data_IF_996586445910
#
_entry.id   IF_996586445910
#
_cell.length_a   1.000
_cell.length_b   1.000
_cell.length_c   1.000
_cell.angle_alpha   90.00
_cell.angle_beta   90.00
_cell.angle_gamma   90.00
#
_symmetry.space_group_name_H-M   'P 1'
#
loop_
_entity.id
_entity.type
_entity.pdbx_description
1 polymer ?
#
# COMPACT_ATOMS: atom_id res chain seq x y z
N UNK A 1 1.48 5.41 2.54
CA UNK A 1 1.20 5.67 3.95
C UNK A 1 1.57 6.90 4.61
N UNK A 2 2.75 7.55 4.27
CA UNK A 2 3.50 9.31 4.94
C UNK A 2 1.93 9.87 4.74
N UNK A 3 1.03 9.70 3.19
CA UNK A 3 0.09 11.01 3.78
C UNK A 3 -1.05 10.91 4.72
N UNK A 4 -1.56 9.28 5.51
CA UNK A 4 -2.19 9.49 6.48
C UNK A 4 -1.53 9.60 7.30
N UNK A 5 -0.73 9.43 7.66
CA UNK A 5 0.43 10.00 9.29
C UNK A 5 0.48 11.82 9.14
N UNK A 6 0.49 12.49 7.82
CA UNK A 6 0.39 13.77 7.61
C UNK A 6 -1.39 14.50 7.92
N UNK A 7 -1.92 13.62 7.36
CA UNK A 7 -3.80 13.57 7.55
C UNK A 7 -3.37 13.79 9.17
N UNK A 8 -3.54 13.13 9.85
CA UNK A 8 -3.54 12.49 11.26
C UNK A 8 -2.97 13.68 11.60
N UNK A 9 -1.85 14.23 11.96
CA UNK A 9 -1.40 15.07 11.99
C UNK A 9 -1.86 16.71 12.30
N UNK A 10 -1.83 16.89 10.82
CA UNK A 10 -2.91 17.72 10.52
C UNK A 10 -4.13 18.44 10.87
N UNK A 11 -5.22 17.46 10.82
CA UNK A 11 -6.78 17.56 11.52
C UNK A 11 -6.32 17.23 12.85
N UNK A 12 -5.31 15.83 13.33
CA UNK A 12 -5.77 16.33 15.04
C UNK A 12 -4.73 17.23 15.81
N UNK A 13 -3.68 17.99 15.20
CA UNK A 13 -3.08 18.71 15.47
C UNK A 13 -2.27 18.23 16.70
N UNK A 14 -1.82 17.50 16.01
CA UNK A 14 -0.62 16.11 16.47
C UNK A 14 0.72 16.09 15.85
N UNK A 15 2.05 15.81 16.50
CA UNK A 15 3.60 15.51 15.74
C UNK A 15 3.53 14.66 15.12
N UNK A 16 4.55 14.19 14.06
CA UNK A 16 4.40 13.55 13.02
C UNK A 16 4.43 12.14 13.52
N UNK A 17 5.40 12.05 14.94
CA UNK A 17 5.59 10.79 15.36
C UNK A 17 4.28 10.06 16.05
N UNK A 18 3.77 11.19 17.01
CA UNK A 18 2.28 11.12 17.62
C UNK A 18 1.92 9.94 16.79
N UNK A 19 1.47 10.82 15.59
CA UNK A 19 0.69 10.02 14.29
C UNK A 19 1.38 8.77 13.71
N UNK A 20 2.39 8.84 13.58
CA UNK A 20 2.93 7.87 12.89
C UNK A 20 2.91 6.41 14.05
N UNK A 21 2.55 6.96 15.80
CA UNK A 21 2.59 5.81 16.36
C UNK A 21 1.37 5.02 16.54
N UNK A 22 0.09 6.14 16.15
CA UNK A 22 -1.22 6.09 16.05
C UNK A 22 -1.42 5.09 14.91
N UNK A 23 -1.23 5.66 13.77
CA UNK A 23 -1.58 4.78 12.12
C UNK A 23 -0.68 3.48 12.42
N UNK A 24 0.62 2.85 13.39
CA UNK A 24 0.99 1.83 13.13
C UNK A 24 -0.45 1.05 14.45
N UNK A 25 -0.78 1.35 15.11
CA UNK A 25 -1.23 0.73 16.13
C UNK A 25 -3.09 0.33 15.60
N UNK A 26 -3.72 1.24 14.51
CA UNK A 26 -4.95 1.35 13.62
C UNK A 26 -5.03 -0.32 13.28
N UNK A 27 -5.96 -0.94 13.39
CA UNK A 27 -6.54 -1.92 12.67
C UNK A 27 -7.49 -1.46 11.43
N UNK A 28 -6.93 -1.86 10.63
CA UNK A 28 -7.61 -1.29 9.19
C UNK A 28 -8.60 -2.11 9.07
N UNK A 29 -9.26 -3.17 9.78
CA UNK A 29 -10.45 -3.67 9.17
C UNK A 29 -11.50 -3.36 9.90
N UNK A 30 -10.97 -2.13 10.57
CA UNK A 30 -11.97 -1.13 11.59
C UNK A 30 -12.86 -1.49 12.60
N UNK A 31 -12.57 -2.86 12.94
CA UNK A 31 -13.42 -3.52 13.90
C UNK A 31 -13.28 -3.39 15.60
N UNK A 32 -11.84 -3.67 15.51
CA UNK A 32 -11.28 -4.11 16.78
C UNK A 32 -10.04 -2.88 17.22
N UNK A 33 -10.40 -1.72 17.54
CA UNK A 33 -9.08 -0.77 17.83
C UNK A 33 -9.40 -0.51 19.32
N UNK A 34 -9.77 -1.65 20.10
CA UNK A 34 -9.67 -1.20 21.61
C UNK A 34 -8.25 -0.90 22.42
N UNK A 35 -7.30 -1.15 21.48
CA UNK A 35 -5.91 -0.47 22.21
C UNK A 35 -5.59 0.71 21.91
N UNK A 36 -6.28 1.61 21.10
CA UNK A 36 -5.73 3.03 20.99
C UNK A 36 -6.91 3.91 21.53
N UNK A 37 -8.43 3.25 21.81
CA UNK A 37 -9.03 4.23 22.64
C UNK A 37 -10.10 3.45 23.55
N UNK A 38 -9.81 4.43 24.80
CA UNK A 38 -10.60 3.79 25.78
C UNK A 38 -12.27 4.19 25.50
N UNK A 39 -12.82 3.38 26.93
CA UNK A 39 -14.31 3.17 26.61
C UNK A 39 -15.24 4.12 26.53
N UNK A 40 -15.02 5.32 26.31
CA UNK A 40 -15.75 6.81 26.13
C UNK A 40 -15.36 6.92 24.70
N UNK A 41 -14.66 5.85 23.63
CA UNK A 41 -14.36 6.02 22.27
C UNK A 41 -13.31 7.53 22.36
N UNK A 42 -12.77 7.97 23.05
CA UNK A 42 -11.20 9.28 22.69
C UNK A 42 -10.01 8.01 22.48
N UNK A 43 -9.07 8.67 22.35
CA UNK A 43 -7.82 8.50 21.82
C UNK A 43 -7.50 8.23 23.73
N UNK A 44 -6.74 7.52 24.25
CA UNK A 44 -5.95 6.92 25.08
C UNK A 44 -4.75 7.99 25.39
N UNK A 45 -4.72 8.20 26.48
CA UNK A 45 -3.06 9.42 26.75
C UNK A 45 -2.19 9.23 27.18
N UNK A 46 -2.04 8.02 26.41
CA UNK A 46 -0.77 7.29 26.17
C UNK A 46 0.12 7.78 24.80
N UNK A 47 -0.82 8.56 23.68
CA UNK A 47 -0.28 8.13 22.45
C UNK A 47 -0.06 9.92 22.41
N UNK A 48 -0.41 11.05 23.23
CA UNK A 48 0.03 11.99 23.52
C UNK A 48 0.73 12.44 24.22
N UNK A 49 1.83 13.11 23.56
CA UNK A 49 3.50 13.18 24.38
C UNK A 49 3.55 14.64 25.22
N UNK A 50 2.69 15.60 24.66
CA UNK A 50 2.35 16.97 24.31
C UNK A 50 1.21 17.64 25.40
N UNK A 51 0.28 16.91 25.46
CA UNK A 51 -1.56 17.51 25.96
C UNK A 51 -2.32 16.78 26.23
N UNK A 52 -2.07 16.61 27.92
CA UNK A 52 -2.90 15.63 28.82
C UNK A 52 -4.63 16.62 28.05
N UNK A 53 -4.68 17.77 27.70
CA UNK A 53 -6.10 18.38 27.71
C UNK A 53 -6.95 17.93 26.51
N UNK A 54 -6.80 17.19 25.40
CA UNK A 54 -6.89 17.09 24.27
C UNK A 54 -7.94 15.83 23.90
N UNK A 55 -9.23 15.62 23.99
CA UNK A 55 -9.95 14.80 23.52
C UNK A 55 -10.20 14.41 21.88
N UNK A 56 -9.29 13.56 21.23
CA UNK A 56 -9.63 13.00 20.17
C UNK A 56 -10.73 11.75 20.02
N UNK A 57 -11.78 11.80 19.30
CA UNK A 57 -12.68 11.24 19.12
C UNK A 57 -12.31 9.67 18.22
N UNK A 58 -12.15 8.47 18.46
CA UNK A 58 -11.96 7.66 17.41
C UNK A 58 -12.51 7.46 16.30
N UNK A 59 -14.11 8.48 15.93
CA UNK A 59 -14.67 8.27 15.17
C UNK A 59 -14.33 9.35 14.07
N UNK A 60 -12.97 10.33 14.70
CA UNK A 60 -12.51 11.07 14.15
C UNK A 60 -11.07 10.56 13.54
N UNK A 61 -10.57 9.98 13.79
CA UNK A 61 -9.56 9.46 13.23
C UNK A 61 -9.39 8.15 12.53
N UNK A 62 -10.86 7.51 12.97
CA UNK A 62 -10.42 6.65 11.82
C UNK A 62 -11.52 6.89 10.28
N UNK A 63 -12.04 8.08 10.45
CA UNK A 63 -12.76 9.09 9.42
C UNK A 63 -11.96 9.20 8.61
N UNK A 64 -10.83 10.12 9.40
CA UNK A 64 -9.39 10.72 8.23
C UNK A 64 -8.42 9.50 7.72
N UNK A 65 -8.02 8.29 8.34
CA UNK A 65 -7.92 7.10 8.13
C UNK A 65 -8.67 6.92 6.64
N UNK A 66 -9.87 6.23 6.85
CA UNK A 66 -10.66 5.99 5.57
C UNK A 66 -10.75 6.85 4.71
N UNK A 67 -11.34 8.21 4.95
CA UNK A 67 -10.91 8.89 3.68
C UNK A 67 -9.81 8.54 2.72
N UNK A 68 -8.41 9.16 3.15
CA UNK A 68 -7.48 9.09 2.75
C UNK A 68 -7.18 7.50 1.98
N UNK A 69 -6.96 6.34 2.62
CA UNK A 69 -7.43 5.00 1.74
C UNK A 69 -8.33 5.11 0.59
N UNK A 70 -8.84 5.40 0.62
CA UNK A 70 -10.58 5.54 -0.30
C UNK A 70 -9.87 6.53 -1.59
N UNK A 71 -9.27 7.40 -1.39
CA UNK A 71 -8.60 8.51 -2.32
C UNK A 71 -7.53 7.43 -3.06
N UNK A 72 -6.81 7.23 -2.16
CA UNK A 72 -5.64 6.19 -2.66
C UNK A 72 -6.57 5.64 -3.62
N UNK A 73 -7.20 4.21 -3.34
CA UNK A 73 -7.79 3.00 -3.37
C UNK A 73 -8.24 3.30 -4.96
N UNK A 74 -9.13 4.70 -4.88
CA UNK A 74 -10.12 5.24 -5.84
C UNK A 74 -8.92 5.42 -7.12
N UNK A 75 -7.64 6.34 -6.84
CA UNK A 75 -6.60 6.22 -8.50
C UNK A 75 -6.12 5.25 -8.72
N UNK A 76 -5.89 4.09 -7.39
CA UNK A 76 -5.05 3.45 -8.11
C UNK A 76 -6.36 2.29 -8.74
N UNK A 77 -7.87 2.22 -8.25
CA UNK A 77 -8.78 1.10 -9.53
C UNK A 77 -9.12 2.02 -10.44
N UNK A 78 -8.66 3.55 -10.82
CA UNK A 78 -8.89 4.26 -12.08
C UNK A 78 -7.43 4.06 -12.65
N UNK A 79 -6.16 3.32 -12.47
CA UNK A 79 -5.46 3.41 -13.28
C UNK A 79 -5.52 1.72 -13.55
N UNK A 80 -5.95 0.86 -13.39
CA UNK A 80 -6.07 -0.73 -13.36
C UNK A 80 -7.30 -0.42 -14.23
N UNK A 81 -8.12 0.58 -14.25
CA UNK A 81 -9.65 -0.48 -15.41
C UNK A 81 -8.77 0.43 -16.45
N UNK A 82 -7.88 -0.64 -17.48
CA UNK A 82 -7.82 -0.15 -18.52
C UNK A 82 -8.67 -1.46 -19.49
N UNK A 83 -9.31 -0.79 -20.91
CA UNK A 83 -9.94 -1.59 -21.66
C UNK A 83 -9.69 -3.05 -21.78
N UNK A 84 -8.63 -3.68 -21.43
CA UNK A 84 -7.82 -4.73 -22.04
C UNK A 84 -7.89 -5.64 -20.59
N UNK A 85 -8.02 -4.86 -19.18
CA UNK A 85 -7.83 -5.28 -17.79
C UNK A 85 -8.95 -5.49 -16.61
N UNK A 86 -9.40 -6.79 -17.07
CA UNK A 86 -11.22 -6.39 -16.19
C UNK A 86 -10.94 -6.88 -14.73
N UNK A 87 -11.13 -6.50 -14.15
CA UNK A 87 -10.75 -6.98 -12.41
C UNK A 87 -11.57 -8.35 -12.11
N UNK A 88 -13.11 -8.12 -12.85
CA UNK A 88 -13.92 -9.06 -13.04
C UNK A 88 -13.56 -10.65 -13.55
N UNK A 89 -12.19 -10.89 -14.15
CA UNK A 89 -12.27 -11.88 -14.42
C UNK A 89 -10.91 -13.23 -13.76
N UNK A 90 -11.29 -12.83 -12.18
CA UNK A 90 -10.70 -14.10 -11.53
C UNK A 90 -9.14 -13.56 -11.37
N UNK A 91 -8.69 -11.93 -11.23
CA UNK A 91 -7.52 -11.68 -11.21
C UNK A 91 -7.38 -11.55 -9.69
N UNK A 92 -6.87 -12.22 -9.15
CA UNK A 92 -5.80 -11.66 -7.72
C UNK A 92 -5.26 -10.62 -7.93
N UNK A 93 -5.64 -9.48 -6.55
CA UNK A 93 -4.89 -8.69 -6.59
C UNK A 93 -3.65 -9.08 -4.87
N UNK A 94 -2.30 -8.53 -5.49
CA UNK A 94 -0.97 -8.96 -4.23
C UNK A 94 -0.64 -7.46 -3.70
N UNK A 95 -0.78 -7.35 -2.61
CA UNK A 95 -0.68 -6.43 -1.71
C UNK A 95 1.08 -6.61 -1.53
N UNK A 96 1.89 -5.48 -1.78
CA UNK A 96 3.59 -5.15 -1.42
C UNK A 96 3.93 -4.05 -1.10
N UNK A 97 5.27 -3.77 -0.78
CA UNK A 97 5.71 -2.92 -0.12
C UNK A 97 5.26 -2.55 1.44
N UNK A 98 5.74 -1.19 1.78
CA UNK A 98 5.52 -0.90 3.52
C UNK A 98 4.15 -0.80 3.67
N UNK A 99 3.16 -0.74 2.52
CA UNK A 99 1.93 -0.23 2.90
C UNK A 99 0.62 -1.41 3.29
N UNK A 100 1.51 -2.91 3.24
CA UNK A 100 0.84 -3.89 3.16
C UNK A 100 1.33 -4.53 4.67
N UNK A 101 2.11 -3.80 4.93
CA UNK A 101 2.58 -4.16 6.68
C UNK A 101 1.71 -4.00 7.58
N UNK A 102 0.56 -2.77 6.99
CA UNK A 102 -0.73 -2.20 8.47
C UNK A 102 -1.86 -3.55 8.32
N UNK A 103 -2.19 -3.47 9.98
CA UNK A 103 -2.84 -4.43 10.51
C UNK A 103 -3.65 -4.71 9.74
N UNK A 104 -4.18 -6.02 8.96
CA UNK A 104 -5.45 -6.17 8.30
C UNK A 104 -5.87 -5.21 7.37
N UNK A 105 -5.33 -4.72 6.58
CA UNK A 105 -4.84 -3.67 5.70
C UNK A 105 -5.76 -4.94 4.32
N UNK A 106 -5.68 -5.75 4.60
CA UNK A 106 -5.96 -6.57 3.18
C UNK A 106 -7.99 -6.49 3.26
N UNK A 107 -8.37 -6.62 4.77
CA UNK A 107 -9.27 -6.78 4.90
C UNK A 107 -10.13 -5.56 4.63
N UNK A 108 -9.71 -4.61 4.71
CA UNK A 108 -9.88 -3.25 3.77
C UNK A 108 -9.89 -3.29 2.36
N UNK A 109 -8.67 -3.62 1.60
CA UNK A 109 -8.48 -3.70 0.44
C UNK A 109 -9.57 -4.55 -0.53
N UNK A 110 -9.91 -5.76 0.26
CA UNK A 110 -10.72 -7.04 0.00
C UNK A 110 -12.37 -6.20 -0.01
N UNK A 111 -13.09 -5.20 0.97
CA UNK A 111 -13.69 -5.04 1.08
C UNK A 111 -14.10 -3.64 -0.19
N UNK A 112 -13.03 -2.86 -0.12
CA UNK A 112 -13.31 -1.54 -1.68
C UNK A 112 -13.03 -2.17 -3.02
N UNK A 113 -12.09 -3.45 -3.32
CA UNK A 113 -12.02 -3.89 -4.92
C UNK A 113 -12.67 -4.65 -5.25
N UNK A 114 -13.78 -5.40 -3.84
CA UNK A 114 -14.23 -6.25 -4.07
C UNK A 114 -13.88 -7.79 -4.78
N UNK A 115 -12.59 -8.17 -4.49
CA UNK A 115 -11.62 -9.32 -4.78
C UNK A 115 -10.88 -9.64 -3.78
N UNK A 116 -10.49 -10.88 -4.12
CA UNK A 116 -9.51 -11.31 -2.77
C UNK A 116 -8.30 -11.21 -2.83
N UNK A 117 -7.82 -10.66 -1.83
CA UNK A 117 -6.20 -10.00 -1.73
C UNK A 117 -4.99 -10.90 -1.31
N UNK A 118 -4.04 -10.88 -1.50
CA UNK A 118 -3.19 -11.83 -1.26
C UNK A 118 -1.97 -10.83 -0.76
N UNK A 119 -1.76 -11.35 0.74
CA UNK A 119 -0.04 -10.88 0.92
C UNK A 119 0.77 -11.49 0.73
N UNK A 120 1.99 -11.06 0.24
CA UNK A 120 3.29 -12.39 0.33
C UNK A 120 3.51 -13.09 1.73
N UNK A 121 3.41 -14.12 1.20
CA UNK A 121 3.90 -15.75 2.89
C UNK A 121 4.85 -15.33 3.27
N UNK A 122 4.48 -15.26 4.51
CA UNK A 122 5.74 -14.94 5.65
C UNK A 122 6.86 -16.45 5.05
N UNK A 123 8.07 -16.17 4.72
CA UNK A 123 8.73 -17.33 4.77
C UNK A 123 9.35 -17.59 6.12
N UNK A 124 10.27 -18.60 6.36
CA UNK A 124 10.87 -19.00 7.84
C UNK A 124 11.83 -18.32 8.35
N UNK A 125 12.50 -17.56 7.43
CA UNK A 125 14.11 -16.53 7.93
C UNK A 125 13.88 -14.94 8.16
N UNK A 126 14.27 -14.84 8.63
CA UNK A 126 13.26 -13.43 9.94
C UNK A 126 13.98 -12.26 8.96
N UNK A 127 15.62 -12.30 8.71
CA UNK A 127 16.51 -11.06 8.08
C UNK A 127 16.19 -11.20 6.59
N UNK A 128 16.00 -12.05 5.82
CA UNK A 128 15.36 -12.25 4.59
C UNK A 128 13.58 -11.53 4.75
N UNK A 129 12.75 -11.87 5.48
CA UNK A 129 11.58 -11.42 5.54
C UNK A 129 11.27 -9.95 5.34
N UNK A 130 12.13 -9.18 6.31
CA UNK A 130 11.83 -7.77 6.59
C UNK A 130 12.37 -6.69 4.77
N UNK A 131 13.39 -7.38 4.20
CA UNK A 131 13.84 -7.01 2.27
C UNK A 131 12.49 -7.38 1.58
N UNK A 132 11.97 -8.70 1.63
CA UNK A 132 11.40 -9.23 0.74
C UNK A 132 9.48 -8.24 0.73
N UNK A 133 9.42 -8.10 2.15
CA UNK A 133 8.10 -7.63 2.50
C UNK A 133 8.41 -5.56 2.22
N UNK A 134 9.32 -5.04 2.58
CA UNK A 134 9.73 -3.67 2.55
C UNK A 134 10.10 -3.59 0.79
N UNK A 135 10.91 -4.69 0.02
CA UNK A 135 11.62 -3.90 -1.11
C UNK A 135 11.17 -4.64 -2.00
N UNK A 136 10.01 -5.59 -2.54
CA UNK A 136 9.58 -6.71 -3.36
C UNK A 136 9.95 -5.91 -4.48
N UNK A 137 9.46 -4.70 -4.72
CA UNK A 137 9.61 -4.33 -6.37
C UNK A 137 11.24 -4.30 -6.49
N UNK A 138 11.71 -3.77 -5.69
CA UNK A 138 13.20 -3.80 -5.99
C UNK A 138 14.01 -5.36 -6.10
N UNK A 139 13.32 -5.92 -4.93
CA UNK A 139 14.02 -7.51 -5.53
C UNK A 139 13.29 -8.09 -7.12
N UNK A 140 12.25 -7.70 -7.51
CA UNK A 140 12.16 -8.02 -8.65
C UNK A 140 12.81 -7.83 -9.77
N UNK A 141 12.73 -6.16 -9.77
CA UNK A 141 13.84 -5.46 -10.74
C UNK A 141 15.19 -5.88 -10.71
N UNK A 142 15.76 -6.30 -9.58
CA UNK A 142 16.82 -7.31 -9.78
C UNK A 142 17.30 -8.31 -10.13
N UNK A 143 15.86 -9.08 -10.14
CA UNK A 143 15.50 -10.60 -10.16
C UNK A 143 15.86 -10.77 -11.76
N UNK A 144 14.50 -9.34 -12.61
CA UNK A 144 14.76 -9.64 -13.70
C UNK A 144 16.05 -9.08 -14.34
N UNK A 145 17.06 -8.57 -13.88
CA UNK A 145 17.98 -7.77 -14.05
C UNK A 145 19.27 -9.14 -14.70
N UNK A 146 19.21 -10.15 -13.37
CA UNK A 146 19.84 -11.05 -12.96
C UNK A 146 19.80 -12.11 -14.26
N UNK A 147 18.51 -12.60 -14.01
CA UNK A 147 17.63 -13.79 -14.79
C UNK A 147 17.50 -13.40 -16.37
N UNK A 148 17.42 -12.17 -16.92
CA UNK A 148 17.56 -11.52 -17.89
C UNK A 148 16.30 -11.39 -18.32
N UNK A 149 15.57 -10.73 -19.27
CA UNK A 149 14.09 -10.57 -19.73
C UNK A 149 13.36 -11.59 -21.01
N UNK A 150 12.65 -12.46 -20.03
CA UNK A 150 12.00 -13.31 -21.05
C UNK A 150 10.41 -12.70 -21.82
N UNK A 151 10.57 -11.21 -21.77
CA UNK A 151 9.22 -10.17 -21.57
C UNK A 151 8.84 -9.31 -22.60
N UNK A 152 8.80 -9.09 -22.89
CA UNK A 152 8.63 -7.77 -23.82
C UNK A 152 9.06 -6.64 -23.65
N UNK A 153 8.35 -6.67 -22.32
CA UNK A 153 8.78 -5.32 -21.29
C UNK A 153 9.72 -4.09 -21.45
N UNK A 154 11.52 -5.25 -21.89
CA UNK A 154 12.59 -4.81 -22.29
C UNK A 154 12.58 -4.80 -23.44
N UNK A 155 13.20 -3.84 -24.54
CA UNK A 155 13.65 -3.62 -25.74
C UNK A 155 14.54 -5.12 -25.59
N UNK A 156 14.88 -6.02 -26.62
CA UNK A 156 15.97 -6.85 -26.77
C UNK A 156 16.76 -5.65 -27.14
N UNK A 157 18.54 -6.08 -27.38
CA UNK A 157 19.57 -4.80 -28.27
C UNK A 157 18.98 -5.40 -29.17
N UNK A 158 18.16 -5.16 -30.19
CA UNK A 158 17.46 -5.15 -31.66
C UNK A 158 19.35 -5.51 -32.58
N UNK A 159 19.13 -6.50 -32.61
CA UNK A 159 19.93 -6.95 -33.61
C UNK A 159 19.11 -6.43 -34.85
N UNK A 160 20.46 -5.46 -35.55
CA UNK A 160 20.01 -4.79 -36.76
C UNK A 160 19.24 -5.62 -38.18
N UNK A 161 18.67 -7.24 -37.91
CA UNK A 161 18.69 -7.88 -38.87
C UNK A 161 17.45 -8.76 -38.44
N UNK A 162 16.93 -8.17 -37.16
CA UNK A 162 15.83 -8.91 -36.88
C UNK A 162 14.57 -8.06 -37.37
N UNK A 163 13.72 -9.06 -37.66
CA UNK A 163 12.71 -8.21 -38.77
C UNK A 163 11.13 -8.12 -37.97
N UNK A 164 11.73 -8.17 -36.48
CA UNK A 164 10.37 -7.78 -35.15
C UNK A 164 10.63 -7.15 -34.34
N UNK A 165 10.51 -5.66 -34.77
CA UNK A 165 10.32 -4.49 -33.58
C UNK A 165 9.31 -4.33 -32.34
N UNK A 166 9.68 -4.66 -31.39
CA UNK A 166 8.61 -4.87 -30.13
C UNK A 166 7.93 -4.26 -30.09
N UNK A 167 6.75 -3.61 -29.45
CA UNK A 167 5.75 -2.42 -28.94
C UNK A 167 6.84 -1.29 -28.81
N UNK A 168 7.08 -1.56 -27.53
CA UNK A 168 8.30 -0.94 -26.69
C UNK A 168 9.10 -0.23 -27.73
N UNK A 169 9.61 -0.97 -28.52
CA UNK A 169 11.12 -0.16 -29.26
C UNK A 169 10.49 0.51 -30.30
N UNK A 170 9.06 0.62 -30.75
CA UNK A 170 8.61 1.60 -31.97
C UNK A 170 7.96 3.03 -31.04
N UNK A 171 8.39 2.75 -29.39
CA UNK A 171 7.45 4.05 -28.95
C UNK A 171 8.85 4.54 -28.79
N UNK A 172 10.03 4.13 -28.23
CA UNK A 172 11.22 4.90 -28.28
C UNK A 172 11.88 5.20 -28.98
N UNK A 173 11.74 4.82 -30.50
CA UNK A 173 12.17 5.08 -32.19
C UNK A 173 11.55 6.36 -32.11
N UNK A 174 10.47 6.95 -31.87
CA UNK A 174 9.84 7.68 -31.96
C UNK A 174 9.89 9.02 -31.77
N UNK A 175 11.29 9.50 -31.22
CA UNK A 175 11.74 10.82 -31.15
C UNK A 175 13.27 11.12 -32.12
#
# INVERSE_FOLDING_TARGET
INHVTRDISKVCSLSLDESAVIRNNIDFSFQNNKNLFDENHYLKNNYFINSNFRKISKNLILNIVKARLDEIFETIKKQIIVPEFNLNSGIGLLLVGGGSQLLNIEKYCEKFFGQRIKKIAENNNEDEKDLEKNFTSCLGGLKIIKDGWETEAIPEKVDKNAKKISFFAKIFKSN
#
